data_IF_274264764602
#
_entry.id   IF_274264764602
#
_cell.length_a   1.000
_cell.length_b   1.000
_cell.length_c   1.000
_cell.angle_alpha   90.00
_cell.angle_beta   90.00
_cell.angle_gamma   90.00
#
_symmetry.space_group_name_H-M   'P 1'
#
loop_
_entity.id
_entity.type
_entity.pdbx_description
1 polymer ?
#
# COMPACT_ATOMS: atom_id res chain seq x y z
N UNK A 1 23.31 -11.48 -2.84
CA UNK A 1 22.53 -10.49 -3.31
C UNK A 1 21.11 -11.00 -3.77
N UNK A 2 19.82 -10.78 -2.87
CA UNK A 2 18.84 -11.18 -3.94
C UNK A 2 17.95 -10.34 -4.77
N UNK A 3 18.03 -11.13 -6.28
CA UNK A 3 17.21 -9.87 -6.97
C UNK A 3 16.15 -9.76 -6.88
N UNK A 4 15.72 -8.04 -6.70
CA UNK A 4 14.66 -7.25 -6.65
C UNK A 4 13.52 -8.02 -7.12
N UNK A 5 12.50 -9.20 -7.04
CA UNK A 5 11.32 -9.39 -7.56
C UNK A 5 10.58 -8.11 -7.51
N UNK A 6 9.88 -8.10 -8.29
CA UNK A 6 8.37 -6.99 -8.18
C UNK A 6 7.54 -7.71 -7.96
N UNK A 7 6.34 -7.29 -7.53
CA UNK A 7 5.04 -8.06 -7.37
C UNK A 7 4.70 -8.70 -7.78
N UNK A 8 4.15 -8.40 -9.42
CA UNK A 8 3.52 -9.44 -10.40
C UNK A 8 4.75 -10.07 -11.01
N UNK A 9 6.39 -9.71 -11.11
CA UNK A 9 6.67 -11.22 -11.22
C UNK A 9 7.14 -11.74 -10.18
N UNK A 10 7.18 -11.57 -8.88
CA UNK A 10 7.06 -12.94 -7.75
C UNK A 10 5.83 -13.59 -7.93
N UNK A 11 4.32 -13.22 -8.70
CA UNK A 11 3.75 -13.71 -8.70
C UNK A 11 3.45 -15.14 -9.48
N UNK A 12 4.71 -14.10 -10.60
CA UNK A 12 4.88 -15.22 -12.32
C UNK A 12 5.79 -15.96 -11.39
N UNK A 13 6.59 -16.21 -10.83
CA UNK A 13 8.08 -16.74 -10.64
C UNK A 13 7.24 -18.16 -9.57
N UNK A 14 6.13 -17.40 -8.44
CA UNK A 14 5.56 -18.30 -8.28
C UNK A 14 4.60 -19.16 -8.98
N UNK A 15 4.29 -19.03 -9.64
CA UNK A 15 3.10 -19.79 -10.55
C UNK A 15 1.70 -19.26 -10.47
N UNK A 16 1.49 -17.90 -9.41
CA UNK A 16 0.41 -17.65 -9.05
C UNK A 16 -0.29 -16.87 -10.25
N UNK A 17 0.50 -16.66 -11.63
CA UNK A 17 0.13 -15.65 -12.45
C UNK A 17 0.72 -16.49 -14.00
N UNK A 18 0.20 -16.11 -15.18
CA UNK A 18 1.15 -16.69 -16.44
C UNK A 18 2.15 -15.68 -16.80
N UNK A 19 1.54 -14.06 -16.42
CA UNK A 19 2.39 -13.16 -17.07
C UNK A 19 2.41 -11.76 -15.67
N UNK A 20 3.14 -11.22 -16.27
CA UNK A 20 3.11 -10.05 -15.28
C UNK A 20 1.62 -8.81 -15.66
N UNK A 21 0.86 -9.49 -15.64
CA UNK A 21 -0.18 -8.63 -15.71
C UNK A 21 -1.21 -8.40 -14.18
N UNK A 22 -1.41 -7.38 -13.70
CA UNK A 22 -2.58 -7.08 -12.79
C UNK A 22 -3.39 -7.45 -12.49
N UNK A 23 -3.92 -7.94 -13.71
CA UNK A 23 -5.72 -8.45 -13.81
C UNK A 23 -6.25 -9.42 -13.47
N UNK A 24 -4.43 -10.45 -13.61
CA UNK A 24 -4.66 -11.39 -12.98
C UNK A 24 -4.14 -11.95 -11.49
N UNK A 25 -3.87 -10.65 -10.75
CA UNK A 25 -3.77 -10.63 -9.54
C UNK A 25 -4.40 -10.41 -8.99
N UNK A 26 -4.92 -11.59 -7.73
CA UNK A 26 -6.23 -11.40 -6.56
C UNK A 26 -5.79 -11.01 -5.13
N UNK A 27 -6.94 -9.92 -5.11
CA UNK A 27 -6.08 -8.97 -3.79
C UNK A 27 -7.43 -9.28 -2.85
N UNK A 28 -7.06 -9.58 -1.43
CA UNK A 28 -7.73 -9.37 0.33
C UNK A 28 -7.94 -7.97 0.45
N UNK A 29 -8.79 -7.52 0.32
CA UNK A 29 -9.06 -6.18 0.93
C UNK A 29 -8.91 -6.02 2.40
N UNK A 30 -8.45 -4.96 3.14
CA UNK A 30 -8.83 -4.83 4.99
C UNK A 30 -8.57 -5.98 5.74
N UNK A 31 -7.26 -6.57 5.22
CA UNK A 31 -7.10 -8.18 6.27
C UNK A 31 -6.83 -7.60 7.52
N UNK A 32 -7.69 -6.79 8.33
CA UNK A 32 -7.38 -5.97 9.68
C UNK A 32 -7.87 -6.80 10.84
N UNK A 33 -8.31 -7.73 10.51
CA UNK A 33 -8.70 -8.08 11.81
C UNK A 33 -7.86 -9.82 11.61
N UNK A 34 -7.82 -10.49 13.32
CA UNK A 34 -6.78 -12.00 13.03
C UNK A 34 -8.13 -13.01 12.19
N UNK A 35 -9.23 -12.73 12.06
CA UNK A 35 -10.05 -13.50 11.25
C UNK A 35 -10.24 -13.31 10.38
N UNK A 36 -9.83 -11.87 9.37
CA UNK A 36 -10.30 -11.56 8.05
C UNK A 36 -8.77 -12.12 7.22
N UNK A 37 -7.26 -11.82 8.33
CA UNK A 37 -6.13 -12.43 8.12
C UNK A 37 -6.01 -13.86 7.93
N UNK A 38 -6.52 -14.54 8.57
CA UNK A 38 -6.52 -16.10 8.81
C UNK A 38 -7.47 -16.30 7.43
N UNK A 39 -8.60 -15.90 7.31
CA UNK A 39 -9.49 -16.36 5.95
C UNK A 39 -8.83 -16.05 4.95
N UNK A 40 -8.20 -14.79 4.94
CA UNK A 40 -7.34 -14.49 3.38
C UNK A 40 -5.97 -15.57 3.18
N UNK A 41 -5.18 -16.23 4.42
CA UNK A 41 -4.56 -17.11 4.36
C UNK A 41 -4.35 -18.30 3.98
N UNK A 42 -5.90 -18.52 4.42
CA UNK A 42 -6.20 -19.95 4.18
C UNK A 42 -7.14 -19.80 2.50
N UNK A 43 -7.50 -19.09 2.03
CA UNK A 43 -8.07 -18.39 0.94
C UNK A 43 -6.66 -18.92 -0.26
N UNK A 44 -7.69 -18.74 -2.12
CA UNK A 44 -6.78 -18.66 -2.89
C UNK A 44 -6.31 -16.72 -3.44
N UNK A 45 -6.69 -16.36 -2.79
CA UNK A 45 -6.30 -14.69 -2.77
C UNK A 45 -4.51 -14.45 -2.67
N UNK A 46 -3.41 -13.93 -3.74
CA UNK A 46 -2.62 -13.80 -4.08
C UNK A 46 -1.92 -12.73 -2.98
N UNK A 47 -2.29 -11.69 -2.93
CA UNK A 47 -2.03 -10.81 -1.98
C UNK A 47 -3.02 -10.05 -0.69
N UNK A 48 -2.72 -9.38 0.37
CA UNK A 48 -3.29 -9.56 1.20
C UNK A 48 -3.02 -8.05 1.71
N UNK A 49 -3.63 -6.92 1.70
CA UNK A 49 -3.51 -5.74 1.89
C UNK A 49 -4.60 -5.24 3.00
N UNK A 50 -3.73 -4.79 4.14
CA UNK A 50 -4.36 -4.11 5.22
C UNK A 50 -4.00 -2.70 5.87
N UNK A 51 -4.79 -2.03 6.04
CA UNK A 51 -4.38 -0.50 6.65
C UNK A 51 -4.12 -0.67 8.06
N UNK A 52 -2.85 0.11 7.88
CA UNK A 52 -1.81 0.23 8.98
C UNK A 52 -2.42 1.84 9.86
N UNK A 53 -2.32 1.92 11.34
CA UNK A 53 -2.18 2.87 11.67
C UNK A 53 -1.96 2.53 13.92
N UNK A 54 -1.82 3.53 15.01
CA UNK A 54 -1.42 3.67 15.78
C UNK A 54 -2.92 2.73 16.84
N UNK A 55 -2.35 2.11 17.78
CA UNK A 55 -3.12 2.23 18.73
C UNK A 55 -3.54 2.81 19.67
N UNK A 56 -4.99 2.85 19.32
CA UNK A 56 -5.46 4.61 20.19
C UNK A 56 -5.09 5.81 19.81
N UNK A 57 -4.91 5.67 18.26
CA UNK A 57 -4.35 6.74 17.69
C UNK A 57 -5.22 8.02 17.44
N UNK A 58 -5.03 8.82 18.29
CA UNK A 58 -5.79 10.27 18.03
C UNK A 58 -6.19 10.39 19.65
N UNK A 59 -6.17 9.72 20.39
CA UNK A 59 -6.79 9.70 21.65
C UNK A 59 -5.38 9.36 22.67
N UNK A 60 -5.89 9.81 24.25
CA UNK A 60 -4.82 10.53 25.54
C UNK A 60 -4.83 8.88 25.04
N UNK A 61 -5.20 7.62 24.99
CA UNK A 61 -4.57 6.12 25.21
C UNK A 61 -3.84 5.39 24.07
N UNK A 62 -3.22 7.04 23.13
CA UNK A 62 -2.31 6.53 22.08
C UNK A 62 -0.43 5.56 22.62
N UNK A 63 -0.93 4.62 21.99
CA UNK A 63 0.66 3.60 22.30
C UNK A 63 1.51 3.66 20.79
N UNK A 64 2.74 3.89 21.09
CA UNK A 64 3.48 3.59 19.86
C UNK A 64 3.45 1.72 19.33
N UNK A 65 2.51 1.25 19.12
CA UNK A 65 1.88 0.18 18.53
C UNK A 65 1.41 -0.25 16.96
N UNK A 66 1.74 -0.22 16.22
CA UNK A 66 1.22 -0.47 15.10
C UNK A 66 0.58 -1.47 14.80
N UNK A 67 -0.78 -1.59 14.55
CA UNK A 67 -2.17 -2.50 14.58
C UNK A 67 -2.53 -2.48 13.05
N UNK A 68 -3.37 -3.34 12.44
CA UNK A 68 -4.40 -3.64 11.86
C UNK A 68 -5.37 -2.94 11.73
N UNK A 69 -5.92 -1.72 11.14
CA UNK A 69 -7.23 -0.72 11.44
C UNK A 69 -7.17 0.37 10.61
N UNK A 70 -8.47 0.41 10.41
CA UNK A 70 -8.79 1.68 9.20
C UNK A 70 -9.39 2.55 9.86
N UNK A 71 -9.82 3.96 10.23
CA UNK A 71 -10.43 4.55 10.21
C UNK A 71 -12.17 4.10 10.11
N UNK A 72 -13.21 4.79 11.09
CA UNK A 72 -12.75 5.01 12.54
C UNK A 72 -12.32 4.20 13.97
N UNK A 73 -11.80 2.64 13.02
CA UNK A 73 -11.19 1.56 14.09
C UNK A 73 -9.96 1.81 14.63
N UNK A 74 -9.73 2.54 15.57
CA UNK A 74 -8.12 2.94 16.26
C UNK A 74 -8.04 1.59 17.27
N UNK A 75 -8.37 0.62 17.44
CA UNK A 75 -8.25 -0.66 18.24
C UNK A 75 -8.45 -2.08 17.01
N UNK A 76 -7.49 -2.94 16.98
CA UNK A 76 -7.57 -4.18 16.57
C UNK A 76 -7.06 -5.45 17.27
N UNK A 77 -7.50 -6.63 17.03
CA UNK A 77 -7.04 -7.65 17.89
C UNK A 77 -5.82 -8.55 17.21
N UNK A 78 -5.17 -7.54 16.02
CA UNK A 78 -4.41 -7.78 15.18
C UNK A 78 -3.07 -7.20 15.15
N UNK A 79 -1.84 -6.78 15.99
CA UNK A 79 -0.81 -6.23 15.94
C UNK A 79 0.05 -6.26 13.88
N UNK A 80 0.65 -5.27 13.91
CA UNK A 80 0.93 -5.48 12.47
C UNK A 80 2.53 -6.43 12.81
N UNK A 81 2.70 -6.42 14.16
CA UNK A 81 4.07 -7.80 14.39
C UNK A 81 3.78 -9.09 14.60
N UNK A 82 2.52 -8.91 14.84
CA UNK A 82 1.70 -10.51 14.85
C UNK A 82 1.09 -11.07 13.32
N UNK A 83 0.98 -10.22 12.65
CA UNK A 83 0.40 -9.95 11.15
C UNK A 83 1.52 -10.62 10.05
N UNK A 84 2.43 -9.35 10.48
CA UNK A 84 3.97 -9.90 9.83
C UNK A 84 4.08 -11.37 10.08
N UNK A 85 4.47 -12.08 11.06
CA UNK A 85 4.57 -13.41 11.38
C UNK A 85 3.79 -14.16 10.71
N UNK A 86 2.40 -13.81 10.55
CA UNK A 86 1.34 -14.86 10.04
C UNK A 86 1.83 -14.65 8.57
N UNK A 87 1.38 -13.69 7.55
CA UNK A 87 1.68 -13.34 6.35
C UNK A 87 3.04 -13.54 6.16
N UNK A 88 4.44 -13.81 7.01
CA UNK A 88 5.76 -13.90 5.93
C UNK A 88 5.77 -15.88 6.63
N UNK A 89 5.15 -16.16 6.82
CA UNK A 89 4.81 -17.68 6.96
C UNK A 89 4.05 -18.48 6.29
N UNK A 90 3.44 -17.61 5.52
CA UNK A 90 2.71 -17.74 3.76
C UNK A 90 3.74 -17.98 2.71
N UNK A 91 3.02 -17.96 1.67
CA UNK A 91 3.58 -17.28 0.20
C UNK A 91 2.91 -15.91 -0.50
N UNK A 92 2.24 -15.44 0.73
CA UNK A 92 1.53 -14.53 -0.31
C UNK A 92 2.59 -13.13 -0.29
N UNK A 93 1.64 -12.32 -1.46
CA UNK A 93 2.58 -10.61 -1.02
C UNK A 93 1.68 -10.04 0.03
N UNK A 94 2.74 -8.75 0.62
CA UNK A 94 2.19 -7.88 1.10
C UNK A 94 1.63 -6.68 0.50
N UNK A 95 1.14 -5.70 1.24
CA UNK A 95 0.50 -4.07 0.84
C UNK A 95 0.24 -4.06 2.28
N UNK A 96 0.81 -2.88 2.69
CA UNK A 96 0.72 -1.72 3.36
C UNK A 96 -0.37 -0.97 3.61
N UNK A 97 -1.48 -0.21 4.09
CA UNK A 97 -1.66 1.16 3.76
C UNK A 97 -1.81 2.11 4.70
N UNK A 98 -0.54 2.60 5.31
CA UNK A 98 -0.61 3.63 6.19
C UNK A 98 -1.51 4.68 6.44
N UNK A 99 -2.51 4.53 7.66
CA UNK A 99 -3.32 5.99 7.75
C UNK A 99 -2.52 7.00 8.45
N UNK A 100 -1.34 6.70 9.15
CA UNK A 100 -1.05 7.34 9.79
C UNK A 100 0.64 7.27 9.98
N UNK A 101 0.98 8.72 9.40
CA UNK A 101 2.28 8.95 9.38
C UNK A 101 3.02 8.43 10.17
N UNK A 102 2.50 8.75 11.54
CA UNK A 102 3.47 8.42 13.06
C UNK A 102 3.42 6.95 13.00
N UNK A 103 2.58 6.26 12.31
CA UNK A 103 2.96 4.29 12.15
C UNK A 103 3.62 3.53 11.12
N UNK A 104 4.20 4.86 10.81
CA UNK A 104 5.30 4.42 9.53
C UNK A 104 6.25 3.86 9.69
N UNK A 105 6.85 4.97 10.50
CA UNK A 105 7.90 4.56 11.11
C UNK A 105 8.31 3.51 11.50
N UNK A 106 7.62 2.91 12.61
CA UNK A 106 7.59 2.21 13.97
C UNK A 106 7.14 0.73 13.01
N UNK A 107 6.47 1.08 12.02
CA UNK A 107 6.19 -0.50 11.28
C UNK A 107 7.50 -0.61 10.13
N UNK A 108 8.24 0.36 9.93
CA UNK A 108 9.52 0.06 8.65
C UNK A 108 10.52 -0.48 10.07
N UNK A 109 10.89 -0.07 10.94
CA UNK A 109 11.81 -0.90 11.83
C UNK A 109 11.32 -1.86 12.27
N UNK A 110 9.95 -2.62 12.64
CA UNK A 110 9.77 -4.13 12.09
C UNK A 110 10.20 -4.66 11.25
N UNK A 111 8.88 -4.12 9.97
CA UNK A 111 10.31 -4.75 8.87
C UNK A 111 11.46 -4.88 8.69
N UNK A 112 12.58 -4.69 9.20
CA UNK A 112 13.80 -4.73 9.54
C UNK A 112 14.00 -5.45 10.27
N UNK A 113 13.45 -5.33 11.15
CA UNK A 113 13.63 -6.26 12.65
C UNK A 113 13.71 -8.55 11.65
N UNK A 114 11.99 -8.34 10.78
CA UNK A 114 11.48 -9.72 10.07
C UNK A 114 12.73 -9.72 9.41
N UNK A 115 13.28 -8.88 8.46
CA UNK A 115 14.21 -8.96 7.60
C UNK A 115 15.58 -9.78 8.39
N UNK A 116 16.28 -9.18 9.07
CA UNK A 116 17.40 -9.53 9.56
C UNK A 116 16.99 -10.88 10.69
N UNK A 117 16.30 -11.07 11.09
CA UNK A 117 15.36 -12.50 11.49
C UNK A 117 14.92 -13.81 10.79
N UNK A 118 14.88 -13.36 9.70
CA UNK A 118 14.18 -14.54 8.75
C UNK A 118 14.18 -14.89 7.47
N UNK A 119 14.72 -13.17 7.35
CA UNK A 119 14.91 -12.54 5.64
C UNK A 119 13.16 -12.84 5.16
N UNK A 120 12.80 -11.33 4.26
CA UNK A 120 11.63 -11.60 3.56
C UNK A 120 12.30 -11.72 1.98
N UNK A 121 11.64 -12.61 1.43
CA UNK A 121 11.84 -13.64 0.24
C UNK A 121 10.81 -12.80 -0.48
N UNK A 122 10.54 -12.53 -0.52
CA UNK A 122 8.69 -11.82 -1.36
C UNK A 122 8.60 -9.94 -1.13
N UNK A 123 8.07 -9.25 -1.91
CA UNK A 123 7.92 -8.18 -2.26
C UNK A 123 6.80 -7.32 -1.14
N UNK A 124 7.38 -6.50 -0.36
CA UNK A 124 6.12 -5.55 0.46
C UNK A 124 6.04 -4.30 -0.22
N UNK A 125 5.24 -4.04 -0.25
CA UNK A 125 4.10 -2.89 -0.80
C UNK A 125 3.92 -1.61 0.36
N UNK A 126 3.92 -0.35 0.49
CA UNK A 126 4.00 0.19 1.10
C UNK A 126 3.13 1.75 0.20
N UNK A 127 1.56 1.54 0.95
CA UNK A 127 0.47 2.48 0.47
C UNK A 127 0.75 3.68 1.89
N UNK A 128 0.83 5.08 0.75
CA UNK A 128 0.36 6.08 2.09
C UNK A 128 0.07 7.27 1.40
N UNK A 129 -1.09 8.05 1.85
CA UNK A 129 -1.71 9.22 1.67
C UNK A 129 -0.87 10.40 1.83
N UNK A 130 0.25 10.26 1.17
CA UNK A 130 0.73 11.17 1.18
C UNK A 130 1.27 12.77 0.85
N UNK A 131 0.93 12.78 -0.76
CA UNK A 131 0.90 13.63 -1.83
C UNK A 131 -0.58 14.24 -1.17
N UNK A 132 0.27 15.59 -0.54
CA UNK A 132 -0.79 16.97 -0.29
C UNK A 132 -0.95 17.93 -2.30
N UNK A 133 -2.55 17.99 -2.24
CA UNK A 133 -2.73 18.93 -3.63
C UNK A 133 -1.36 20.17 -3.80
N UNK A 134 -1.80 20.73 -5.00
CA UNK A 134 -0.78 21.68 -5.03
C UNK A 134 -0.55 23.09 -3.76
N UNK A 135 0.79 23.39 -3.78
CA UNK A 135 0.91 24.33 -2.80
C UNK A 135 1.44 24.14 -1.05
N UNK A 136 1.67 22.68 -0.70
CA UNK A 136 1.87 22.33 0.50
C UNK A 136 3.67 21.20 0.40
N UNK A 137 4.70 21.73 1.13
CA UNK A 137 5.83 20.98 0.96
C UNK A 137 5.94 19.75 1.33
N UNK A 138 6.93 19.45 0.96
CA UNK A 138 7.33 18.08 0.20
C UNK A 138 7.28 17.00 0.82
N UNK A 139 6.91 15.60 0.74
CA UNK A 139 7.10 14.34 1.46
C UNK A 139 8.14 14.30 1.05
N UNK A 140 9.43 13.40 2.46
CA UNK A 140 10.38 12.70 2.14
C UNK A 140 10.27 11.08 2.26
N UNK A 141 10.49 10.90 1.23
CA UNK A 141 10.69 9.07 1.35
C UNK A 141 11.23 8.78 2.37
N UNK A 142 10.85 7.45 3.02
CA UNK A 142 11.85 7.38 4.36
C UNK A 142 12.75 6.37 3.78
N UNK A 143 14.11 6.89 4.19
CA UNK A 143 15.39 6.56 3.88
C UNK A 143 15.85 5.26 4.63
N UNK A 144 14.59 4.56 5.32
CA UNK A 144 15.18 3.84 6.59
C UNK A 144 14.98 2.05 5.80
N UNK A 145 14.14 2.08 4.91
CA UNK A 145 14.39 0.78 4.34
C UNK A 145 14.24 0.31 2.85
N UNK A 146 15.21 -0.03 2.44
CA UNK A 146 16.02 0.06 0.83
C UNK A 146 15.15 -0.69 0.02
N UNK A 147 14.21 -2.06 0.42
CA UNK A 147 13.42 -3.04 -0.36
C UNK A 147 12.20 -2.58 -0.62
N UNK A 148 11.68 -1.89 -0.57
CA UNK A 148 10.24 -1.78 -0.78
C UNK A 148 9.28 -1.23 -1.82
N UNK A 149 8.54 -1.35 -2.44
CA UNK A 149 7.42 -0.82 -3.67
C UNK A 149 6.25 0.63 -2.67
N UNK A 150 7.11 1.89 -3.21
CA UNK A 150 6.38 2.86 -2.56
C UNK A 150 5.06 3.26 -3.25
N UNK A 151 4.38 3.18 -3.00
CA UNK A 151 2.52 3.46 -3.81
C UNK A 151 1.85 5.23 -2.94
N UNK A 152 2.25 6.09 -3.51
CA UNK A 152 2.25 7.35 -2.67
C UNK A 152 0.69 7.59 -3.64
N UNK A 153 -0.32 7.69 -2.28
CA UNK A 153 -1.61 8.54 -3.00
C UNK A 153 -1.95 9.65 -2.22
N UNK A 154 -3.26 10.81 -2.77
CA UNK A 154 -3.15 11.65 -2.20
C UNK A 154 -3.83 12.07 -0.91
N UNK A 155 -3.50 13.01 -0.26
CA UNK A 155 -4.20 13.42 0.93
C UNK A 155 -5.84 13.69 0.46
N UNK A 156 -6.70 13.14 0.86
CA UNK A 156 -8.38 13.74 0.80
C UNK A 156 -8.42 13.74 2.43
N UNK A 157 -9.14 15.63 1.85
CA UNK A 157 -9.36 15.87 3.52
C UNK A 157 -10.85 15.01 3.67
N UNK A 158 -10.82 13.97 4.65
CA UNK A 158 -12.11 13.84 5.16
C UNK A 158 -12.48 14.90 6.14
N UNK A 159 -13.66 15.51 5.04
CA UNK A 159 -14.25 16.59 6.15
C UNK A 159 -15.75 16.02 7.02
N UNK A 160 -15.31 15.83 8.14
CA UNK A 160 -16.81 15.72 9.03
C UNK A 160 -17.40 17.57 8.51
N UNK A 161 -17.55 17.72 7.28
CA UNK A 161 -18.98 18.76 7.33
C UNK A 161 -19.15 18.50 5.50
N UNK A 162 -20.48 19.18 5.18
CA UNK A 162 -21.23 18.77 4.00
C UNK A 162 -20.52 19.63 2.73
N UNK A 163 -20.50 19.08 1.80
CA UNK A 163 -20.56 19.67 0.35
C UNK A 163 -18.97 20.19 0.31
N UNK A 164 -18.41 19.96 -1.69
CA UNK A 164 -18.59 20.12 -2.55
C UNK A 164 -17.78 19.25 -3.29
N UNK A 165 -18.47 18.26 -4.36
CA UNK A 165 -17.50 17.44 -5.76
C UNK A 165 -16.71 18.21 -6.35
N UNK A 166 -16.59 19.61 -6.61
CA UNK A 166 -16.09 20.17 -8.00
C UNK A 166 -14.80 20.22 -7.88
N UNK A 167 -13.93 20.50 -7.17
CA UNK A 167 -12.36 20.67 -7.45
C UNK A 167 -11.92 19.60 -7.38
N UNK A 168 -12.29 18.34 -7.53
CA UNK A 168 -11.52 16.74 -7.88
C UNK A 168 -11.66 16.82 -9.27
N UNK A 169 -12.52 16.61 -10.03
CA UNK A 169 -11.96 16.86 -11.65
C UNK A 169 -11.47 17.85 -12.11
N UNK A 170 -10.89 19.09 -11.69
CA UNK A 170 -9.92 20.02 -11.88
C UNK A 170 -8.46 19.38 -12.37
N UNK A 171 -8.04 18.89 -11.05
CA UNK A 171 -6.82 18.49 -10.52
C UNK A 171 -6.42 16.95 -11.26
N UNK A 172 -7.51 16.22 -11.61
CA UNK A 172 -7.37 15.21 -12.80
C UNK A 172 -6.75 15.81 -14.17
N UNK A 173 -7.45 16.49 -14.32
CA UNK A 173 -7.28 17.01 -15.94
C UNK A 173 -5.88 17.70 -16.54
N UNK A 174 -5.39 18.05 -15.21
CA UNK A 174 -4.02 18.71 -15.45
C UNK A 174 -3.00 17.84 -15.12
N UNK A 175 -3.28 16.72 -14.56
CA UNK A 175 -2.32 15.53 -13.98
C UNK A 175 -2.20 14.49 -15.12
N UNK A 176 -3.25 14.89 -16.03
CA UNK A 176 -3.86 13.68 -17.34
C UNK A 176 -3.11 14.17 -18.19
N UNK A 177 -3.15 15.66 -18.47
CA UNK A 177 -1.73 16.91 -19.24
C UNK A 177 -0.71 16.45 -19.44
N UNK A 178 -0.17 16.42 -18.17
CA UNK A 178 1.34 16.14 -17.61
C UNK A 178 1.79 14.86 -18.26
N UNK A 179 0.65 13.90 -18.18
CA UNK A 179 1.45 12.31 -18.95
C UNK A 179 0.79 12.08 -19.81
N UNK A 180 0.10 12.53 -20.73
CA UNK A 180 -0.06 12.26 -22.29
C UNK A 180 0.78 12.79 -23.74
N UNK A 181 1.76 13.52 -22.99
CA UNK A 181 2.71 13.66 -24.44
C UNK A 181 3.53 12.44 -24.87
N UNK A 182 3.16 11.42 -24.03
CA UNK A 182 3.71 9.57 -24.55
C UNK A 182 2.63 9.26 -24.64
N UNK A 183 1.81 9.10 -26.21
CA UNK A 183 1.06 8.50 -27.11
C UNK A 183 0.30 7.05 -26.52
N UNK A 184 -0.94 6.89 -26.39
CA UNK A 184 -1.73 5.87 -26.27
C UNK A 184 -3.17 5.53 -25.31
N UNK A 185 -4.14 5.90 -26.00
CA UNK A 185 -5.45 5.99 -25.56
C UNK A 185 -5.86 4.53 -25.83
N UNK A 186 -6.52 4.07 -24.82
CA UNK A 186 -7.29 2.86 -25.39
C UNK A 186 -8.76 3.42 -24.21
N UNK A 187 -9.82 3.55 -25.36
CA UNK A 187 -11.05 4.24 -24.87
C UNK A 187 -12.05 3.59 -24.48
N UNK A 188 -12.21 2.06 -23.70
CA UNK A 188 -12.86 1.51 -23.10
C UNK A 188 -12.56 1.17 -21.50
N UNK A 189 -13.72 1.73 -20.87
CA UNK A 189 -14.26 1.74 -19.12
C UNK A 189 -12.95 2.33 -18.52
N UNK A 190 -13.75 3.73 -18.01
CA UNK A 190 -12.93 4.27 -17.06
C UNK A 190 -12.94 4.29 -15.49
N UNK A 191 -13.28 2.87 -15.17
CA UNK A 191 -13.47 2.29 -13.86
C UNK A 191 -12.69 1.31 -13.33
N UNK A 192 -11.37 0.85 -13.92
CA UNK A 192 -10.42 0.46 -14.12
C UNK A 192 -9.58 0.84 -13.94
N UNK A 193 -8.35 1.14 -12.85
CA UNK A 193 -7.46 1.91 -12.56
C UNK A 193 -6.08 0.96 -12.69
N UNK A 194 -5.40 1.68 -13.95
CA UNK A 194 -4.54 1.55 -14.49
C UNK A 194 -3.25 1.40 -13.56
N UNK A 195 -2.28 0.19 -13.38
CA UNK A 195 -1.20 -0.39 -12.64
C UNK A 195 0.17 0.11 -13.22
N UNK A 196 0.82 1.07 -13.71
CA UNK A 196 1.99 1.63 -14.58
C UNK A 196 3.03 1.62 -13.55
N UNK A 197 4.47 0.97 -13.50
CA UNK A 197 5.27 0.79 -13.25
C UNK A 197 6.43 1.99 -14.01
N UNK A 198 7.02 2.71 -12.95
CA UNK A 198 7.66 3.65 -13.73
C UNK A 198 9.21 3.86 -13.05
N UNK A 199 10.26 3.06 -13.71
CA UNK A 199 11.63 2.87 -13.15
C UNK A 199 12.54 4.44 -13.38
N UNK A 200 13.06 4.91 -12.28
CA UNK A 200 13.78 5.94 -12.13
C UNK A 200 14.63 5.70 -11.26
N UNK A 201 16.10 5.33 -12.12
CA UNK A 201 16.88 5.33 -11.08
C UNK A 201 17.45 4.49 -9.64
N UNK A 202 16.54 3.48 -9.64
CA UNK A 202 16.76 2.54 -8.26
C UNK A 202 15.38 2.85 -7.41
N UNK A 203 14.62 3.37 -7.66
CA UNK A 203 13.37 3.87 -6.80
C UNK A 203 11.97 3.44 -7.72
N UNK A 204 10.85 2.64 -7.72
CA UNK A 204 10.01 2.33 -8.36
C UNK A 204 8.77 3.19 -7.97
N UNK A 205 7.83 4.15 -8.41
CA UNK A 205 6.69 4.74 -7.83
C UNK A 205 5.70 3.63 -8.95
N UNK A 206 4.73 2.88 -7.86
CA UNK A 206 3.58 3.10 -8.29
C UNK A 206 2.66 3.83 -8.24
N UNK A 207 1.21 4.15 -9.40
CA UNK A 207 0.69 4.96 -8.56
C UNK A 207 -0.42 4.32 -8.79
N UNK A 208 -1.65 3.89 -7.66
CA UNK A 208 -2.98 3.35 -8.02
C UNK A 208 -4.00 4.51 -7.03
N UNK A 209 -4.74 4.92 -8.19
CA UNK A 209 -6.05 5.26 -7.20
C UNK A 209 -6.62 4.24 -7.14
N UNK A 210 -7.12 3.52 -5.65
CA UNK A 210 -8.06 2.65 -5.13
C UNK A 210 -9.20 3.39 -4.72
N UNK A 211 -10.23 3.46 -5.70
CA UNK A 211 -12.11 4.83 -5.32
C UNK A 211 -12.33 3.31 -4.35
#
# INVERSE_FOLDING_TARGET
KSEQTYMLEYLVQTGNISEADGLLATWFHRANSKEDMYKALMGDTMILEADVTLMGYGTPDEKPVPIMAHPPDIYSDNALDEWLDAVLASGKGIKLDFKALESMGLSLDLLKQKESNKGINRPVWLNADILRGPNVPSFVAPDKFPDVTLSPGWKVWHAHSKNTIEPLYQACDEVLGMFLSGTGRDSRNPELTFMREFKAGRRTLSFKKIL
#
